data_IF_944903579272
#
_entry.id   IF_944903579272
#
_cell.length_a   1.000
_cell.length_b   1.000
_cell.length_c   1.000
_cell.angle_alpha   90.00
_cell.angle_beta   90.00
_cell.angle_gamma   90.00
#
_symmetry.space_group_name_H-M   'P 1'
#
loop_
_entity.id
_entity.type
_entity.pdbx_description
1 polymer ?
#
# COMPACT_ATOMS: atom_id res chain seq x y z
N UNK A 1 -12.58 3.13 14.35
CA UNK A 1 -12.55 4.17 13.35
C UNK A 1 -10.99 4.07 13.59
N UNK A 2 -10.19 3.61 12.45
CA UNK A 2 -8.92 3.91 12.37
C UNK A 2 -8.31 5.19 11.81
N UNK A 3 -8.27 6.26 12.91
CA UNK A 3 -7.88 7.81 12.75
C UNK A 3 -6.56 7.29 12.10
N UNK A 4 -6.24 7.23 10.81
CA UNK A 4 -4.70 7.85 10.30
C UNK A 4 -4.67 9.35 10.12
N UNK A 5 -3.27 9.48 11.04
CA UNK A 5 -2.63 10.88 10.79
C UNK A 5 -2.60 11.65 9.72
N UNK A 6 -3.20 12.26 9.00
CA UNK A 6 -2.68 12.83 8.08
C UNK A 6 -1.48 13.46 8.16
N UNK A 7 -0.66 12.87 7.43
CA UNK A 7 1.49 13.32 7.50
C UNK A 7 1.21 13.80 5.93
N UNK A 8 0.95 14.80 5.03
CA UNK A 8 1.37 15.72 4.52
C UNK A 8 2.56 15.66 3.97
N UNK A 9 2.20 14.73 2.34
CA UNK A 9 3.47 14.75 1.64
C UNK A 9 4.67 15.91 1.10
N UNK A 10 4.77 16.75 2.56
CA UNK A 10 6.37 17.07 2.59
C UNK A 10 7.10 16.53 3.36
N UNK A 11 8.44 16.03 2.27
CA UNK A 11 8.99 15.57 2.86
C UNK A 11 10.17 16.28 3.83
N UNK A 12 10.36 15.98 5.12
CA UNK A 12 10.14 17.05 6.57
C UNK A 12 11.61 16.36 6.63
N UNK A 13 12.36 16.46 5.94
CA UNK A 13 14.11 16.55 6.16
C UNK A 13 14.83 14.92 6.67
N UNK A 14 15.39 14.77 7.31
CA UNK A 14 16.36 13.55 8.06
C UNK A 14 15.25 12.54 8.88
N UNK A 15 14.18 12.80 9.57
CA UNK A 15 13.60 11.90 9.95
C UNK A 15 12.65 11.14 8.98
N UNK A 16 12.06 11.88 7.84
CA UNK A 16 11.66 10.87 6.57
C UNK A 16 12.45 9.82 6.01
N UNK A 17 13.52 10.41 5.53
CA UNK A 17 14.90 9.91 4.96
C UNK A 17 14.86 8.63 6.00
N UNK A 18 15.00 8.94 7.35
CA UNK A 18 15.53 7.22 8.15
C UNK A 18 14.42 6.50 8.28
N UNK A 19 13.13 7.03 8.16
CA UNK A 19 11.81 6.14 8.03
C UNK A 19 11.79 5.81 7.09
N UNK A 20 11.91 5.96 5.49
CA UNK A 20 11.91 5.04 4.74
C UNK A 20 13.16 4.31 4.39
N UNK A 21 14.75 4.45 5.25
CA UNK A 21 15.25 3.93 5.01
C UNK A 21 15.22 2.61 5.98
N UNK A 22 14.56 2.31 7.01
CA UNK A 22 14.43 1.53 7.74
C UNK A 22 13.16 0.71 6.92
N UNK A 23 12.32 0.81 6.47
CA UNK A 23 11.50 -0.04 5.33
C UNK A 23 11.97 -0.75 4.63
N UNK A 24 12.81 0.07 3.97
CA UNK A 24 14.20 -0.69 2.44
C UNK A 24 14.87 -1.63 3.14
N UNK A 25 15.42 -1.20 4.50
CA UNK A 25 16.60 -2.44 5.03
C UNK A 25 15.18 -3.33 4.99
N UNK A 26 14.08 -3.23 5.59
CA UNK A 26 13.55 -4.34 7.00
C UNK A 26 13.14 -5.48 5.01
N UNK A 27 12.34 -4.80 4.38
CA UNK A 27 11.77 -5.38 3.01
C UNK A 27 13.24 -6.38 2.41
N UNK A 28 14.31 -5.21 2.34
CA UNK A 28 15.44 -6.07 1.66
C UNK A 28 16.15 -7.23 2.66
N UNK A 29 16.33 -7.04 3.95
CA UNK A 29 16.63 -8.32 4.52
C UNK A 29 15.27 -9.47 4.68
N UNK A 30 14.04 -9.14 5.03
CA UNK A 30 13.03 -9.92 4.91
C UNK A 30 13.17 -11.12 3.52
N UNK A 31 13.10 -10.23 2.17
CA UNK A 31 13.37 -11.13 1.20
C UNK A 31 14.84 -11.63 0.94
N UNK A 32 15.70 -11.14 1.53
CA UNK A 32 17.09 -12.14 1.36
C UNK A 32 17.06 -13.08 2.38
N UNK A 33 16.30 -13.34 4.07
CA UNK A 33 15.91 -14.36 4.60
C UNK A 33 15.36 -15.39 4.25
N UNK A 34 14.04 -14.87 3.68
CA UNK A 34 13.16 -15.59 3.42
C UNK A 34 13.65 -16.27 1.66
N UNK A 35 14.19 -15.37 0.83
CA UNK A 35 14.44 -16.37 -0.06
C UNK A 35 15.22 -16.99 -0.07
N UNK A 36 16.50 -16.65 0.68
CA UNK A 36 17.68 -17.78 0.99
C UNK A 36 16.88 -19.47 1.68
N UNK A 37 15.88 -19.22 2.65
CA UNK A 37 15.82 -20.25 3.52
C UNK A 37 14.49 -21.05 2.14
N UNK A 38 13.41 -20.06 1.81
CA UNK A 38 13.12 -20.68 0.28
C UNK A 38 13.29 -21.59 -0.23
N UNK A 39 14.99 -20.69 -1.33
CA UNK A 39 15.79 -21.42 -2.23
C UNK A 39 16.64 -22.46 -2.07
N UNK A 40 16.47 -23.16 -0.97
CA UNK A 40 17.39 -24.35 0.04
C UNK A 40 16.64 -25.46 -1.61
N UNK A 41 15.39 -25.76 -1.89
CA UNK A 41 15.21 -26.74 -2.66
C UNK A 41 15.10 -26.95 -4.29
N UNK A 42 16.02 -25.67 -4.71
CA UNK A 42 16.66 -25.38 -5.96
C UNK A 42 18.12 -26.00 -6.03
N UNK A 43 18.25 -26.15 -4.98
CA UNK A 43 20.11 -26.34 -5.00
C UNK A 43 20.18 -27.90 -4.39
N UNK A 44 20.41 -28.86 -5.03
CA UNK A 44 21.15 -30.42 -4.60
C UNK A 44 21.36 -30.98 -3.25
N UNK A 45 20.98 -31.83 -3.29
CA UNK A 45 21.68 -32.53 -2.07
C UNK A 45 22.79 -33.27 -2.49
N UNK A 46 23.90 -33.41 -1.89
CA UNK A 46 25.10 -34.41 -1.90
C UNK A 46 25.98 -32.62 -2.45
N UNK A 47 26.95 -34.27 -2.99
CA UNK A 47 28.62 -33.33 -3.47
C UNK A 47 28.06 -32.46 -4.80
N UNK A 48 27.33 -32.53 -5.65
CA UNK A 48 26.96 -31.68 -6.44
C UNK A 48 26.68 -30.59 -5.94
N UNK A 49 26.26 -30.57 -4.99
CA UNK A 49 25.35 -28.77 -4.68
C UNK A 49 26.06 -28.37 -3.09
N UNK A 50 27.10 -29.03 -2.83
CA UNK A 50 28.00 -29.14 -1.34
C UNK A 50 28.61 -27.57 -1.39
N UNK A 51 29.23 -27.10 -2.28
CA UNK A 51 29.49 -25.70 -2.55
C UNK A 51 28.69 -24.58 -2.47
N UNK A 52 27.86 -24.87 -2.77
CA UNK A 52 26.35 -23.80 -3.04
C UNK A 52 25.95 -23.74 -1.57
N UNK A 53 25.68 -25.02 -1.01
CA UNK A 53 24.78 -25.06 -0.02
C UNK A 53 25.72 -24.99 1.77
N UNK A 54 27.02 -24.63 1.44
CA UNK A 54 28.40 -24.14 2.36
C UNK A 54 27.92 -23.07 2.20
N UNK A 55 27.94 -22.15 1.00
CA UNK A 55 28.05 -20.83 0.81
C UNK A 55 26.25 -20.33 1.75
N UNK A 56 25.60 -20.81 0.77
CA UNK A 56 24.21 -20.31 1.43
C UNK A 56 24.14 -20.44 3.00
N UNK A 57 24.29 -21.48 3.68
CA UNK A 57 24.02 -21.38 4.87
C UNK A 57 25.51 -20.43 5.81
N UNK A 58 26.31 -19.98 5.06
CA UNK A 58 26.91 -19.26 5.62
C UNK A 58 26.78 -17.66 5.19
N UNK A 59 26.06 -17.49 4.70
CA UNK A 59 25.43 -15.95 4.18
C UNK A 59 23.65 -16.12 5.44
N UNK A 60 23.36 -17.48 5.10
CA UNK A 60 22.20 -17.68 5.99
C UNK A 60 22.51 -16.97 7.59
N UNK A 61 23.40 -17.20 7.84
CA UNK A 61 23.65 -17.21 9.23
C UNK A 61 23.58 -15.09 9.07
N UNK A 62 24.50 -14.49 8.69
CA UNK A 62 24.13 -13.09 8.03
C UNK A 62 23.11 -12.36 8.05
N UNK A 63 22.29 -13.15 6.97
CA UNK A 63 20.53 -12.86 6.55
C UNK A 63 20.15 -12.74 7.76
N UNK A 64 20.08 -13.59 8.72
CA UNK A 64 19.45 -14.10 9.81
C UNK A 64 19.97 -12.68 10.76
N UNK A 65 20.67 -12.37 11.01
CA UNK A 65 21.58 -11.42 11.79
C UNK A 65 20.86 -9.80 11.57
N UNK A 66 20.91 -9.70 10.01
CA UNK A 66 20.36 -8.53 9.22
C UNK A 66 18.45 -8.62 9.30
N UNK A 67 18.24 -9.37 9.58
CA UNK A 67 16.48 -9.16 9.71
C UNK A 67 16.68 -8.91 10.60
N UNK A 68 16.60 -9.78 11.83
CA UNK A 68 16.86 -9.67 13.69
C UNK A 68 17.10 -7.79 13.98
N UNK A 69 18.30 -7.53 13.12
CA UNK A 69 18.48 -6.27 13.52
C UNK A 69 17.74 -5.15 12.61
N UNK A 70 17.07 -5.36 11.25
CA UNK A 70 16.09 -4.99 10.36
C UNK A 70 14.40 -4.65 11.01
N UNK A 71 13.93 -5.90 11.56
CA UNK A 71 12.68 -5.93 12.15
C UNK A 71 12.49 -5.59 13.54
N UNK A 72 13.94 -5.17 13.99
CA UNK A 72 13.90 -4.29 15.57
C UNK A 72 13.57 -3.16 15.54
N UNK A 73 14.38 -2.46 14.45
CA UNK A 73 14.65 -0.98 14.04
C UNK A 73 13.24 -0.80 13.25
N UNK A 74 12.42 -1.49 12.61
CA UNK A 74 11.15 -1.39 11.90
C UNK A 74 10.16 -1.48 12.49
N UNK A 75 10.09 -2.35 13.59
CA UNK A 75 8.99 -1.99 14.99
C UNK A 75 9.20 -1.10 15.34
N UNK A 76 10.30 -0.42 15.85
CA UNK A 76 10.72 0.58 17.09
C UNK A 76 10.32 1.70 16.73
N UNK A 77 10.72 2.19 15.06
CA UNK A 77 10.71 3.28 13.86
C UNK A 77 8.75 3.08 14.25
N UNK A 78 8.76 2.27 14.11
CA UNK A 78 6.91 2.42 13.62
C UNK A 78 6.07 2.55 14.82
N UNK A 79 6.34 1.86 15.78
CA UNK A 79 6.01 2.01 17.04
C UNK A 79 5.67 3.51 17.17
N UNK A 80 7.25 3.66 17.51
CA UNK A 80 7.56 5.25 18.36
C UNK A 80 6.87 6.44 17.39
N UNK A 81 6.68 6.34 16.16
CA UNK A 81 5.60 7.38 15.12
C UNK A 81 4.60 7.02 15.18
N UNK A 82 3.66 5.83 15.51
CA UNK A 82 2.31 5.86 15.80
C UNK A 82 2.23 6.51 17.43
N UNK A 83 3.01 5.73 18.41
CA UNK A 83 2.64 6.37 19.56
C UNK A 83 3.12 8.04 20.42
N UNK A 84 3.98 8.36 19.45
CA UNK A 84 4.20 9.93 19.18
C UNK A 84 3.21 10.85 18.67
N UNK A 85 2.37 10.33 17.79
CA UNK A 85 1.49 11.09 17.07
C UNK A 85 0.09 11.26 17.98
N UNK A 86 -0.11 9.98 18.84
CA UNK A 86 -0.76 10.33 19.64
C UNK A 86 -0.94 10.55 20.90
N UNK A 87 0.07 11.33 20.67
CA UNK A 87 1.01 11.86 22.59
C UNK A 87 1.01 11.22 23.66
N UNK A 88 1.22 9.85 23.40
CA UNK A 88 1.42 8.35 24.03
C UNK A 88 2.13 8.36 24.93
N UNK A 89 2.33 8.21 25.64
CA UNK A 89 3.89 7.18 26.54
C UNK A 89 3.67 5.60 26.74
N UNK A 90 4.71 5.39 27.55
CA UNK A 90 4.83 3.83 27.59
C UNK A 90 3.88 3.16 27.59
N UNK A 91 2.52 3.29 28.23
CA UNK A 91 0.99 2.66 28.37
C UNK A 91 0.46 2.22 26.27
N UNK A 92 0.77 3.66 26.12
CA UNK A 92 0.49 3.79 24.55
C UNK A 92 1.57 2.23 23.77
N UNK A 93 2.59 1.99 24.51
CA UNK A 93 3.27 1.48 23.62
C UNK A 93 2.96 -0.19 23.93
N UNK A 94 2.61 -0.63 25.03
CA UNK A 94 2.21 -1.66 25.46
C UNK A 94 0.41 -2.44 25.08
N UNK A 95 -0.22 -1.13 24.93
CA UNK A 95 -1.63 -0.84 24.29
C UNK A 95 -1.53 -1.61 22.59
N UNK A 96 -0.36 -0.70 21.77
CA UNK A 96 -0.19 -1.18 20.56
C UNK A 96 0.16 -2.18 20.19
N UNK A 97 1.49 -2.91 20.95
CA UNK A 97 1.74 -4.29 20.68
C UNK A 97 0.88 -5.11 20.90
N UNK A 98 0.11 -5.32 22.28
CA UNK A 98 -0.98 -6.67 22.28
C UNK A 98 -2.15 -6.26 22.43
N UNK A 99 -2.92 -5.18 22.02
CA UNK A 99 -3.96 -5.08 21.88
C UNK A 99 -4.40 -4.77 20.32
N UNK A 100 -3.52 -4.53 18.99
CA UNK A 100 -4.04 -4.03 18.15
C UNK A 100 -3.42 -5.60 17.17
N UNK A 101 -3.77 -5.49 16.01
CA UNK A 101 -3.43 -6.81 15.27
C UNK A 101 -2.29 -6.52 14.07
N UNK A 102 -1.66 -5.18 14.35
CA UNK A 102 -0.20 -4.65 13.59
C UNK A 102 0.89 -4.78 14.61
N UNK A 103 0.22 -4.62 15.88
CA UNK A 103 1.21 -4.97 17.34
C UNK A 103 1.48 -6.53 17.03
N UNK A 104 0.43 -6.98 17.82
CA UNK A 104 0.79 -8.80 17.09
C UNK A 104 1.46 -9.54 15.97
N UNK A 105 1.91 -8.71 15.15
CA UNK A 105 2.12 -9.09 13.68
C UNK A 105 3.59 -8.77 13.82
N UNK A 106 4.10 -7.35 14.12
CA UNK A 106 5.09 -7.62 15.17
C UNK A 106 6.00 -8.07 16.10
N UNK A 107 5.39 -8.41 16.71
CA UNK A 107 5.53 -9.37 18.10
C UNK A 107 6.28 -10.53 16.93
N UNK A 108 5.16 -11.41 16.07
CA UNK A 108 5.56 -12.00 15.60
C UNK A 108 6.35 -12.65 14.48
N UNK A 109 6.43 -11.27 14.09
CA UNK A 109 8.07 -10.93 13.29
C UNK A 109 9.21 -11.13 14.01
N UNK A 110 9.19 -10.64 14.96
CA UNK A 110 10.31 -10.75 16.55
C UNK A 110 10.63 -11.99 16.34
N UNK A 111 9.47 -12.81 16.71
CA UNK A 111 9.69 -14.33 17.50
C UNK A 111 10.37 -15.01 16.25
N UNK A 112 9.84 -14.71 15.08
CA UNK A 112 10.33 -15.74 14.07
C UNK A 112 11.52 -15.25 13.37
N UNK A 113 12.27 -13.97 13.70
CA UNK A 113 13.31 -13.61 13.30
C UNK A 113 14.66 -14.10 14.50
N UNK A 114 14.11 -14.70 15.99
CA UNK A 114 14.80 -15.04 16.56
C UNK A 114 14.93 -16.52 16.36
N UNK A 115 13.90 -17.03 15.99
CA UNK A 115 13.56 -18.62 15.87
C UNK A 115 14.57 -19.41 14.77
N UNK A 116 14.21 -18.31 13.56
CA UNK A 116 15.39 -18.04 12.16
C UNK A 116 16.70 -18.75 12.48
N UNK A 117 17.55 -18.15 14.04
CA UNK A 117 18.64 -18.94 13.97
C UNK A 117 18.46 -20.46 14.87
N UNK A 118 17.87 -20.99 14.71
CA UNK A 118 17.47 -22.39 15.06
C UNK A 118 17.37 -22.77 13.70
N UNK A 119 16.41 -22.32 13.21
CA UNK A 119 15.90 -22.90 11.59
C UNK A 119 17.05 -23.53 10.87
N UNK A 120 17.91 -22.08 10.65
CA UNK A 120 18.65 -22.42 9.85
C UNK A 120 20.31 -23.94 9.61
N UNK A 121 19.68 -24.42 10.91
CA UNK A 121 20.55 -25.35 10.84
C UNK A 121 19.78 -26.94 10.82
N UNK A 122 18.26 -26.81 10.59
CA UNK A 122 17.35 -28.17 10.46
C UNK A 122 17.28 -28.30 9.03
N UNK A 123 16.44 -29.10 8.67
CA UNK A 123 16.30 -29.40 7.17
C UNK A 123 15.16 -28.86 6.34
N UNK A 124 15.69 -28.97 5.32
CA UNK A 124 14.98 -28.04 3.89
C UNK A 124 13.76 -27.44 4.15
N UNK A 125 12.91 -28.78 4.52
CA UNK A 125 11.13 -28.80 4.92
C UNK A 125 11.36 -27.74 5.78
N UNK A 126 11.69 -27.66 7.29
CA UNK A 126 11.46 -26.60 8.25
C UNK A 126 11.74 -25.25 7.71
N UNK A 127 12.91 -25.14 6.88
CA UNK A 127 13.64 -23.91 6.31
C UNK A 127 12.29 -23.27 5.65
N UNK A 128 11.73 -23.92 5.03
CA UNK A 128 10.63 -23.34 3.89
C UNK A 128 9.60 -23.14 4.58
N UNK A 129 9.09 -24.39 5.58
CA UNK A 129 7.71 -23.81 6.50
C UNK A 129 7.91 -22.54 7.12
N UNK A 130 9.11 -22.31 7.71
CA UNK A 130 9.39 -20.80 8.59
C UNK A 130 9.86 -19.69 7.56
N UNK A 131 10.19 -19.46 6.45
CA UNK A 131 9.74 -18.82 5.32
C UNK A 131 8.97 -18.29 5.09
N UNK A 132 7.57 -19.58 5.10
CA UNK A 132 6.16 -19.38 4.56
C UNK A 132 5.61 -18.61 5.71
N UNK A 133 5.95 -18.96 6.83
CA UNK A 133 5.43 -18.32 8.29
C UNK A 133 5.72 -16.96 8.30
N UNK A 134 7.08 -16.82 8.23
CA UNK A 134 7.40 -15.29 7.95
C UNK A 134 6.93 -14.18 7.41
N UNK A 135 6.66 -14.72 5.87
CA UNK A 135 6.20 -14.51 4.67
C UNK A 135 4.50 -13.61 5.06
N UNK A 136 3.78 -14.95 5.74
CA UNK A 136 2.24 -14.86 5.76
C UNK A 136 2.20 -13.83 7.00
N UNK A 137 3.23 -13.72 8.18
CA UNK A 137 2.89 -12.65 9.39
C UNK A 137 3.13 -11.21 8.89
N UNK A 138 3.95 -10.90 7.60
CA UNK A 138 4.48 -9.73 7.38
C UNK A 138 2.86 -9.60 6.15
N UNK A 139 1.99 -10.21 5.67
CA UNK A 139 0.81 -10.37 4.63
C UNK A 139 -0.59 -9.78 5.71
N UNK A 140 -0.18 -9.83 7.08
CA UNK A 140 -1.63 -9.88 7.26
C UNK A 140 -1.22 -7.89 8.15
N UNK A 141 -0.56 -7.52 7.37
CA UNK A 141 0.32 -6.19 8.12
C UNK A 141 -0.20 -5.17 6.41
N UNK A 142 -0.49 -4.04 6.65
CA UNK A 142 -0.69 -3.17 5.98
C UNK A 142 -2.19 -2.66 5.33
N UNK A 143 -2.28 -1.84 3.62
CA UNK A 143 -3.44 -2.13 3.30
C UNK A 143 -4.21 -3.22 2.69
N UNK A 144 -3.23 -4.41 2.81
CA UNK A 144 -3.97 -5.72 2.05
C UNK A 144 -5.07 -6.00 3.57
N UNK A 145 -4.71 -5.52 4.80
CA UNK A 145 -5.85 -6.07 5.87
C UNK A 145 -6.92 -5.29 6.19
N UNK A 146 -6.49 -3.94 5.41
CA UNK A 146 -7.60 -2.57 5.91
C UNK A 146 -8.08 -2.65 4.22
N UNK A 147 -8.46 -3.56 3.77
CA UNK A 147 -8.58 -3.54 2.34
C UNK A 147 -10.20 -3.63 2.43
N UNK A 148 -11.62 -3.46 1.43
CA UNK A 148 -12.91 -4.20 1.84
C UNK A 148 -12.73 -5.70 1.58
N UNK A 149 -12.25 -6.01 0.82
CA UNK A 149 -11.91 -7.37 0.38
C UNK A 149 -10.61 -8.26 0.94
N UNK A 150 -10.44 -8.43 2.32
CA UNK A 150 -9.21 -8.40 3.08
C UNK A 150 -8.92 -9.62 2.47
N UNK A 151 -9.47 -10.40 3.06
CA UNK A 151 -8.74 -12.60 2.73
C UNK A 151 -8.65 -12.34 1.28
N UNK A 152 -9.17 -11.69 0.16
CA UNK A 152 -8.42 -11.65 -1.12
C UNK A 152 -7.27 -11.16 -1.22
N UNK A 153 -7.05 -10.15 -0.66
CA UNK A 153 -5.70 -9.15 -0.94
C UNK A 153 -4.74 -9.69 0.22
N UNK A 154 -5.27 -9.92 1.28
CA UNK A 154 -4.10 -10.68 2.43
C UNK A 154 -3.63 -11.83 1.21
N UNK A 155 -3.86 -12.78 1.04
CA UNK A 155 -3.59 -14.34 0.01
C UNK A 155 -3.03 -13.71 -1.52
N UNK A 156 -3.23 -12.38 -2.38
CA UNK A 156 -2.66 -11.72 -3.01
C UNK A 156 -1.23 -11.55 -2.57
N UNK A 157 -0.74 -10.90 -1.37
CA UNK A 157 0.01 -10.26 -0.95
C UNK A 157 0.98 -11.24 -0.65
N UNK A 158 0.64 -12.34 0.02
CA UNK A 158 1.65 -13.17 0.77
C UNK A 158 1.83 -14.14 -0.85
N UNK A 159 1.22 -14.11 -1.39
CA UNK A 159 1.38 -15.26 -2.73
C UNK A 159 2.69 -14.27 -3.36
N UNK A 160 2.72 -12.58 -3.77
CA UNK A 160 3.21 -11.86 -4.09
C UNK A 160 4.56 -11.48 -3.29
N UNK A 161 4.79 -11.53 -2.21
CA UNK A 161 5.94 -11.46 -1.02
C UNK A 161 6.71 -13.11 -1.47
N UNK A 162 6.13 -14.02 -1.26
CA UNK A 162 7.09 -15.69 -1.56
C UNK A 162 7.21 -15.71 -2.78
N UNK A 163 6.73 -14.82 -3.71
CA UNK A 163 7.25 -15.07 -4.65
C UNK A 163 8.09 -13.91 -5.18
N UNK A 164 8.42 -12.50 -4.40
CA UNK A 164 9.55 -12.00 -4.18
C UNK A 164 10.70 -12.34 -3.76
N UNK A 165 10.54 -12.76 -2.86
CA UNK A 165 11.30 -13.65 -1.76
C UNK A 165 12.40 -14.36 -2.55
N UNK A 166 11.52 -15.38 -3.50
CA UNK A 166 12.27 -16.45 -4.21
C UNK A 166 13.17 -15.60 -5.56
N UNK A 167 12.50 -14.86 -6.00
CA UNK A 167 13.29 -13.85 -7.49
C UNK A 167 14.35 -13.39 -6.70
N UNK A 168 14.27 -12.26 -5.41
CA UNK A 168 15.23 -11.41 -4.49
C UNK A 168 16.19 -12.13 -4.25
N UNK A 169 15.85 -13.30 -3.82
CA UNK A 169 17.40 -14.27 -2.82
C UNK A 169 17.53 -14.47 -3.86
N UNK A 170 17.31 -15.35 -5.06
CA UNK A 170 17.72 -15.99 -6.25
C UNK A 170 18.66 -15.47 -6.92
N UNK A 171 18.20 -13.92 -7.08
CA UNK A 171 19.47 -12.61 -7.76
C UNK A 171 20.64 -12.42 -6.77
N UNK A 172 20.36 -12.52 -5.37
CA UNK A 172 21.21 -12.73 -4.11
C UNK A 172 22.12 -13.86 -4.23
N UNK A 173 21.31 -14.88 -4.17
CA UNK A 173 22.32 -15.78 -4.21
C UNK A 173 23.43 -15.86 -5.57
N UNK A 174 22.93 -15.83 -6.70
CA UNK A 174 23.72 -15.74 -8.01
C UNK A 174 24.48 -14.56 -7.61
N UNK A 175 24.04 -13.63 -7.52
CA UNK A 175 25.36 -12.58 -7.25
C UNK A 175 26.84 -13.33 -6.36
N UNK A 176 26.27 -13.75 -5.28
CA UNK A 176 26.88 -14.48 -4.12
C UNK A 176 28.08 -15.15 -4.61
N UNK A 177 27.17 -16.33 -5.58
CA UNK A 177 27.67 -17.39 -6.24
C UNK A 177 28.88 -16.65 -7.01
N UNK A 178 28.60 -16.01 -8.19
CA UNK A 178 28.76 -15.44 -9.31
C UNK A 178 30.44 -14.62 -8.49
N UNK A 179 30.63 -13.82 -7.29
CA UNK A 179 31.33 -13.75 -6.53
C UNK A 179 32.51 -14.70 -6.01
N UNK A 180 32.05 -15.49 -5.96
CA UNK A 180 32.71 -17.02 -5.17
C UNK A 180 33.25 -17.76 -6.55
N UNK A 181 32.74 -18.21 -6.72
CA UNK A 181 32.70 -19.24 -7.92
C UNK A 181 32.08 -19.30 -8.70
N UNK A 182 32.23 -18.31 -10.28
CA UNK A 182 31.43 -18.34 -11.66
C UNK A 182 31.18 -19.70 -12.16
N UNK A 183 31.20 -20.86 -12.25
CA UNK A 183 31.19 -21.93 -12.53
C UNK A 183 29.90 -22.53 -12.14
N UNK A 184 29.83 -22.44 -9.89
CA UNK A 184 28.63 -22.86 -9.41
C UNK A 184 27.54 -21.86 -9.51
N UNK A 185 27.79 -20.58 -10.25
CA UNK A 185 26.95 -19.37 -10.67
C UNK A 185 25.93 -19.97 -11.45
N UNK A 186 27.16 -20.29 -12.84
CA UNK A 186 26.30 -20.94 -14.38
C UNK A 186 25.23 -22.26 -13.98
N UNK A 187 25.61 -23.01 -12.92
CA UNK A 187 24.73 -24.31 -12.68
C UNK A 187 23.48 -23.86 -11.85
N UNK A 188 23.88 -22.52 -11.11
CA UNK A 188 22.70 -22.33 -10.44
C UNK A 188 21.83 -21.27 -11.46
N UNK A 189 22.27 -20.34 -12.37
CA UNK A 189 21.79 -19.75 -12.98
C UNK A 189 20.88 -20.71 -13.87
N UNK A 190 21.02 -21.81 -14.72
CA UNK A 190 20.34 -22.82 -15.70
C UNK A 190 18.47 -23.27 -14.86
N UNK A 191 19.06 -23.56 -13.21
CA UNK A 191 17.80 -24.00 -12.82
C UNK A 191 17.29 -22.93 -12.17
N UNK A 192 17.79 -21.99 -11.41
CA UNK A 192 17.05 -20.54 -10.78
C UNK A 192 16.56 -19.90 -12.26
N UNK A 193 16.72 -19.64 -13.55
CA UNK A 193 16.15 -19.03 -14.75
C UNK A 193 14.85 -20.00 -15.11
N UNK A 194 14.45 -21.21 -14.79
CA UNK A 194 13.32 -21.60 -15.16
C UNK A 194 12.22 -21.27 -13.71
N UNK A 195 13.12 -21.19 -12.78
CA UNK A 195 12.07 -20.74 -11.19
C UNK A 195 11.43 -19.00 -11.38
N UNK A 196 12.79 -18.31 -11.66
CA UNK A 196 12.86 -16.64 -11.81
C UNK A 196 11.41 -16.58 -13.06
N UNK A 197 11.34 -17.34 -14.00
CA UNK A 197 10.43 -17.12 -14.89
C UNK A 197 8.80 -17.57 -14.28
N UNK A 198 8.54 -18.37 -13.62
CA UNK A 198 7.09 -18.37 -13.64
C UNK A 198 6.98 -17.70 -12.22
N UNK A 199 8.13 -17.42 -11.50
CA UNK A 199 8.20 -16.70 -10.44
C UNK A 199 7.79 -15.06 -10.56
N UNK A 200 7.75 -14.50 -11.36
CA UNK A 200 7.69 -13.49 -12.17
C UNK A 200 6.38 -13.16 -12.84
N UNK A 201 6.04 -14.53 -13.31
CA UNK A 201 4.57 -14.55 -14.26
C UNK A 201 3.56 -14.16 -13.13
N UNK A 202 3.64 -14.94 -11.75
CA UNK A 202 2.71 -14.49 -10.60
C UNK A 202 3.08 -13.67 -10.24
N UNK A 203 4.17 -13.06 -9.64
CA UNK A 203 4.27 -11.30 -9.14
C UNK A 203 4.07 -10.61 -9.92
N UNK A 204 3.65 -10.45 -11.52
CA UNK A 204 3.36 -9.73 -12.44
C UNK A 204 1.46 -9.50 -12.06
N UNK A 205 0.83 -10.83 -12.22
CA UNK A 205 -0.27 -10.79 -11.67
C UNK A 205 -1.00 -10.56 -10.57
N UNK A 206 -0.63 -11.83 -9.29
CA UNK A 206 -1.04 -11.07 -8.11
C UNK A 206 -0.21 -9.74 -8.05
N UNK A 207 0.45 -8.97 -8.45
CA UNK A 207 0.43 -7.34 -7.78
C UNK A 207 -0.63 -6.40 -8.74
N UNK A 208 -0.84 -6.88 -10.10
CA UNK A 208 -2.27 -6.42 -11.18
C UNK A 208 -3.25 -7.14 -9.70
N UNK A 209 -3.70 -7.52 -9.60
CA UNK A 209 -4.78 -8.06 -8.70
C UNK A 209 -5.12 -7.30 -7.49
N UNK A 210 -3.63 -7.30 -6.86
CA UNK A 210 -3.62 -6.21 -5.70
C UNK A 210 -3.90 -5.01 -6.09
N UNK A 211 -3.32 -4.34 -7.37
CA UNK A 211 -3.90 -3.21 -7.23
C UNK A 211 -5.11 -2.56 -7.90
N UNK A 212 -5.71 -3.07 -8.29
CA UNK A 212 -7.37 -3.87 -8.41
C UNK A 212 -7.63 -4.12 -7.47
N UNK A 213 -7.82 -4.84 -6.11
CA UNK A 213 -8.66 -4.93 -4.94
C UNK A 213 -8.01 -3.28 -4.09
N UNK A 214 -6.89 -2.58 -4.01
CA UNK A 214 -6.89 -1.60 -3.23
C UNK A 214 -7.23 -0.08 -3.90
N UNK A 215 -7.24 -0.12 -5.50
CA UNK A 215 -7.95 1.40 -5.46
C UNK A 215 -9.56 1.59 -6.32
N UNK A 216 -10.38 2.23 -5.22
CA UNK A 216 -11.94 2.47 -6.26
C UNK A 216 -11.65 2.82 -7.54
N UNK A 217 -10.56 3.69 -8.09
CA UNK A 217 -10.56 4.20 -9.29
C UNK A 217 -9.35 4.59 -10.16
N UNK A 218 -9.45 4.14 -10.88
CA UNK A 218 -7.90 4.37 -11.96
C UNK A 218 -7.65 5.39 -12.18
N UNK A 219 -8.16 6.57 -11.60
CA UNK A 219 -7.81 7.68 -11.79
C UNK A 219 -7.04 8.08 -10.77
N UNK A 220 -6.60 7.49 -9.39
CA UNK A 220 -5.47 7.51 -8.30
C UNK A 220 -3.99 7.01 -8.93
N UNK A 221 -4.06 5.99 -9.74
CA UNK A 221 -2.94 5.60 -10.41
C UNK A 221 -1.99 6.92 -11.30
N UNK A 222 -3.03 8.00 -11.62
CA UNK A 222 -2.74 9.25 -12.04
C UNK A 222 -2.58 10.23 -11.57
N UNK A 223 -3.47 10.38 -10.37
CA UNK A 223 -3.45 11.69 -9.63
C UNK A 223 -2.52 11.44 -8.09
N UNK A 224 -2.33 10.08 -7.38
CA UNK A 224 -1.71 10.21 -6.35
C UNK A 224 -0.25 9.84 -6.36
N UNK A 225 0.60 10.38 -5.00
CA UNK A 225 1.82 9.34 -5.34
C UNK A 225 2.38 8.40 -5.38
N UNK A 226 1.03 7.30 -4.62
CA UNK A 226 0.93 6.18 -4.89
C UNK A 226 0.97 5.27 -6.11
N UNK A 227 -0.32 6.01 -6.56
CA UNK A 227 0.35 5.29 -8.38
C UNK A 227 1.37 5.95 -8.90
N UNK A 228 1.94 6.90 -8.44
CA UNK A 228 3.06 7.44 -9.34
C UNK A 228 4.35 6.43 -8.98
N UNK A 229 4.58 6.27 -7.93
CA UNK A 229 5.22 5.02 -7.38
C UNK A 229 5.29 3.98 -8.38
N UNK A 230 3.83 3.62 -7.81
CA UNK A 230 3.93 2.44 -8.22
C UNK A 230 4.08 2.12 -9.75
N UNK A 231 3.79 3.05 -11.17
CA UNK A 231 4.35 3.38 -12.28
C UNK A 231 5.29 3.57 -12.66
N UNK A 232 6.19 3.85 -11.69
CA UNK A 232 7.77 3.86 -11.54
C UNK A 232 8.33 2.25 -11.42
N UNK A 233 7.36 1.93 -10.35
CA UNK A 233 7.81 0.59 -9.93
C UNK A 233 7.47 -0.79 -11.47
N UNK A 234 6.35 -0.33 -12.16
CA UNK A 234 5.71 -1.65 -12.85
C UNK A 234 6.84 -1.28 -14.35
N UNK A 235 7.32 -0.02 -14.53
CA UNK A 235 8.58 0.22 -15.50
C UNK A 235 9.77 -0.71 -14.69
N UNK A 236 10.56 -0.48 -13.95
CA UNK A 236 11.24 -1.27 -13.99
C UNK A 236 11.48 -2.96 -13.88
N UNK A 237 9.86 -2.85 -13.26
CA UNK A 237 9.67 -4.60 -13.59
C UNK A 237 9.44 -5.49 -15.51
N UNK A 238 9.10 -4.19 -16.05
CA UNK A 238 9.46 -4.67 -17.30
C UNK A 238 10.84 -4.50 -17.75
N UNK A 239 11.77 -3.77 -17.22
CA UNK A 239 12.95 -3.66 -17.47
C UNK A 239 13.46 -5.11 -16.85
N UNK A 240 13.12 -5.62 -15.92
CA UNK A 240 13.46 -7.07 -15.30
C UNK A 240 13.11 -7.54 -15.86
N UNK A 241 11.96 -7.92 -16.50
CA UNK A 241 11.57 -8.87 -17.67
C UNK A 241 12.23 -8.95 -18.66
N UNK A 242 12.34 -7.58 -19.11
CA UNK A 242 13.50 -7.56 -20.48
C UNK A 242 14.69 -8.34 -20.42
N UNK A 243 15.54 -7.58 -19.42
CA UNK A 243 16.58 -8.43 -19.11
C UNK A 243 16.70 -9.35 -18.53
N UNK A 244 15.70 -10.58 -17.57
CA UNK A 244 15.52 -11.79 -17.48
C UNK A 244 15.50 -12.92 -18.78
N UNK A 245 14.59 -12.10 -19.61
CA UNK A 245 14.40 -12.68 -20.91
C UNK A 245 16.03 -13.07 -21.62
N UNK A 246 17.06 -12.10 -21.46
CA UNK A 246 18.19 -12.08 -22.14
C UNK A 246 19.09 -13.07 -20.91
N UNK A 247 19.27 -12.98 -19.73
CA UNK A 247 19.68 -13.86 -18.77
C UNK A 247 19.17 -15.12 -19.27
N UNK A 248 17.75 -15.72 -19.24
CA UNK A 248 17.57 -16.71 -19.82
C UNK A 248 18.19 -17.48 -21.05
N UNK A 249 18.15 -16.79 -21.94
CA UNK A 249 18.71 -16.89 -23.24
C UNK A 249 20.15 -17.92 -22.84
N UNK A 250 20.91 -16.76 -22.35
CA UNK A 250 22.45 -17.43 -22.25
C UNK A 250 22.52 -18.44 -21.10
N UNK A 251 21.50 -18.79 -20.31
CA UNK A 251 21.59 -19.85 -19.25
C UNK A 251 21.15 -21.26 -19.91
N UNK A 252 20.41 -21.14 -21.11
CA UNK A 252 20.01 -21.93 -22.01
C UNK A 252 20.97 -22.55 -22.93
N UNK A 253 21.89 -21.32 -23.04
CA UNK A 253 23.05 -21.52 -24.32
C UNK A 253 24.31 -21.92 -23.23
N UNK A 254 24.16 -22.16 -21.87
CA UNK A 254 25.63 -22.59 -21.25
C UNK A 254 26.24 -21.79 -21.63
N UNK A 255 25.57 -20.15 -21.55
CA UNK A 255 27.01 -19.03 -21.56
C UNK A 255 27.18 -18.77 -20.36
N UNK A 256 28.44 -18.21 -19.76
CA UNK A 256 28.75 -17.51 -18.78
C UNK A 256 28.24 -15.85 -18.88
N UNK A 257 27.26 -15.75 -17.90
CA UNK A 257 26.75 -14.58 -17.89
C UNK A 257 27.41 -13.35 -17.98
N UNK A 258 27.16 -12.48 -18.63
CA UNK A 258 28.16 -10.83 -17.65
C UNK A 258 27.95 -10.61 -16.70
N UNK A 259 28.84 -10.37 -16.07
CA UNK A 259 29.40 -9.74 -15.12
C UNK A 259 28.46 -8.31 -14.42
N UNK A 260 28.18 -7.74 -15.65
CA UNK A 260 27.98 -6.58 -15.60
C UNK A 260 26.02 -6.77 -15.90
N UNK A 261 25.44 -7.82 -16.50
CA UNK A 261 24.30 -7.96 -16.54
C UNK A 261 23.79 -8.05 -15.32
N UNK A 262 24.23 -9.03 -14.48
CA UNK A 262 23.80 -9.61 -13.31
C UNK A 262 24.01 -8.32 -12.04
N UNK A 263 24.92 -7.44 -12.47
CA UNK A 263 24.84 -6.36 -11.78
C UNK A 263 23.77 -5.44 -12.09
N UNK A 264 23.31 -5.11 -13.19
CA UNK A 264 22.32 -4.67 -13.65
C UNK A 264 21.00 -5.44 -12.68
N UNK A 265 20.90 -6.31 -12.87
CA UNK A 265 19.19 -7.27 -12.65
C UNK A 265 19.53 -7.20 -10.88
N UNK A 266 20.57 -7.19 -10.10
CA UNK A 266 20.64 -6.68 -9.13
C UNK A 266 20.47 -5.18 -8.36
N UNK A 267 20.69 -4.43 -9.17
CA UNK A 267 20.18 -3.26 -9.09
C UNK A 267 18.99 -2.88 -9.43
N UNK A 268 18.18 -3.56 -10.26
CA UNK A 268 16.88 -2.98 -10.48
C UNK A 268 15.92 -4.07 -9.66
N UNK A 269 16.88 -4.96 -8.82
CA UNK A 269 15.94 -5.64 -7.64
C UNK A 269 16.27 -4.74 -6.50
N UNK A 270 17.14 -3.97 -6.09
CA UNK A 270 17.38 -3.07 -5.06
C UNK A 270 16.41 -1.84 -4.93
N UNK A 271 16.19 -1.42 -6.66
CA UNK A 271 15.32 -0.51 -6.91
C UNK A 271 13.63 -0.82 -6.29
N UNK A 272 13.48 -1.74 -6.92
CA UNK A 272 12.43 -2.71 -6.62
C UNK A 272 12.07 -2.92 -4.99
N UNK A 273 12.51 -3.29 -4.26
CA UNK A 273 12.64 -3.31 -2.81
C UNK A 273 12.78 -1.71 -2.49
N UNK A 274 13.23 -0.84 -2.96
CA UNK A 274 13.03 0.23 -2.39
C UNK A 274 12.21 1.02 -2.65
N UNK A 275 11.32 0.69 -4.27
CA UNK A 275 9.86 1.34 -4.55
C UNK A 275 8.85 0.74 -3.32
N UNK A 276 9.37 -0.67 -2.89
CA UNK A 276 8.29 -1.45 -2.29
C UNK A 276 7.99 -0.53 -0.62
N UNK A 277 9.30 -0.18 -0.48
CA UNK A 277 9.88 -0.01 1.25
C UNK A 277 8.56 1.89 1.03
N UNK A 278 8.62 2.24 0.34
CA UNK A 278 7.71 3.26 -0.22
C UNK A 278 6.16 3.25 -0.30
N UNK A 279 5.87 2.66 -1.22
CA UNK A 279 4.63 2.45 -1.38
C UNK A 279 3.68 1.78 -0.40
N UNK A 280 4.32 0.85 0.14
CA UNK A 280 3.63 -0.09 1.38
C UNK A 280 3.49 0.68 2.44
N UNK A 281 3.79 2.03 2.46
CA UNK A 281 3.36 3.34 3.41
C UNK A 281 2.60 4.34 3.12
N UNK A 282 2.72 4.67 1.85
CA UNK A 282 1.67 5.30 1.27
C UNK A 282 0.09 4.81 1.13
N UNK A 283 -0.54 5.85 1.23
CA UNK A 283 -1.74 5.40 1.02
C UNK A 283 -2.06 5.59 -0.53
N UNK A 284 -2.92 4.11 -1.23
CA UNK A 284 -3.79 4.09 -2.46
C UNK A 284 -4.02 5.07 -2.56
N UNK A 285 -5.11 5.91 -1.53
CA UNK A 285 -6.25 6.99 -1.52
C UNK A 285 -5.59 8.45 -1.36
N UNK A 286 -6.31 9.34 -2.31
CA UNK A 286 -5.52 10.76 -2.44
C UNK A 286 -5.82 11.06 -1.55
N UNK A 287 -4.21 12.11 -1.13
CA UNK A 287 -3.92 13.08 -0.29
C UNK A 287 -4.72 14.27 -0.36
N UNK A 288 -6.18 14.45 -0.22
CA UNK A 288 -6.79 15.42 -0.50
C UNK A 288 -7.47 16.11 1.10
N UNK A 289 -7.70 17.30 1.15
CA UNK A 289 -8.56 17.56 2.98
C UNK A 289 -9.55 17.44 2.19
N UNK A 290 -10.88 16.56 3.28
CA UNK A 290 -12.21 16.44 3.00
C UNK A 290 -12.66 17.95 3.14
N UNK A 291 -13.80 18.00 2.42
CA UNK A 291 -14.06 19.48 1.95
C UNK A 291 -15.35 19.37 3.58
N UNK A 292 -15.57 20.32 3.91
CA UNK A 292 -16.65 20.72 5.20
C UNK A 292 -16.86 22.07 5.02
N UNK A 293 -18.05 22.41 4.15
CA UNK A 293 -18.18 23.68 4.10
C UNK A 293 -19.54 24.45 4.55
N UNK A 294 -19.90 25.23 6.01
CA UNK A 294 -20.98 25.56 6.54
C UNK A 294 -21.40 26.85 6.20
N UNK A 295 -22.48 26.95 5.76
CA UNK A 295 -23.47 28.75 6.07
C UNK A 295 -24.38 28.85 6.34
N UNK A 296 -24.14 29.72 7.81
CA UNK A 296 -25.31 30.29 7.83
C UNK A 296 -26.28 31.64 6.88
N UNK A 297 -27.58 31.44 7.09
CA UNK A 297 -28.39 32.13 6.04
C UNK A 297 -29.78 32.34 6.97
N UNK A 298 -30.37 33.32 6.74
CA UNK A 298 -31.90 33.74 7.23
C UNK A 298 -32.94 32.90 6.62
N UNK A 299 -33.06 32.58 5.20
CA UNK A 299 -33.82 31.35 5.22
C UNK A 299 -33.65 30.22 5.56
N UNK A 300 -32.01 29.70 5.21
CA UNK A 300 -31.74 28.29 5.68
C UNK A 300 -30.67 28.20 6.12
N UNK A 301 -30.03 27.20 7.11
CA UNK A 301 -28.69 26.99 6.64
C UNK A 301 -28.33 25.78 6.30
N UNK A 302 -26.65 25.56 5.68
CA UNK A 302 -26.42 24.47 5.27
C UNK A 302 -25.08 24.00 5.44
N UNK A 303 -24.86 22.55 5.36
CA UNK A 303 -23.40 21.99 5.13
C UNK A 303 -23.09 20.93 3.92
N UNK A 304 -22.46 21.20 3.67
CA UNK A 304 -21.67 20.42 2.51
C UNK A 304 -20.52 19.60 2.85
N UNK A 305 -20.76 18.78 3.02
CA UNK A 305 -19.29 17.66 3.23
C UNK A 305 -19.21 16.86 2.21
N UNK A 306 -17.70 17.09 1.72
CA UNK A 306 -17.44 15.88 0.72
C UNK A 306 -15.86 15.36 0.84
N UNK A 307 -16.11 14.17 0.98
CA UNK A 307 -14.79 12.77 1.59
C UNK A 307 -14.77 11.87 0.07
N UNK A 308 -13.28 11.89 -0.58
CA UNK A 308 -12.15 12.54 0.39
C UNK A 308 -11.72 14.25 -0.33
N UNK A 309 -12.61 14.24 -1.41
CA UNK A 309 -12.63 15.71 -1.78
C UNK A 309 -11.33 15.28 -3.19
N UNK A 310 -11.52 14.46 -3.57
CA UNK A 310 -10.49 14.29 -4.68
C UNK A 310 -10.94 13.66 -6.31
N UNK A 311 -10.36 13.69 -7.14
CA UNK A 311 -10.39 13.13 -8.53
C UNK A 311 -10.88 11.38 -8.55
N UNK A 312 -12.21 11.10 -8.42
CA UNK A 312 -12.54 9.42 -8.29
C UNK A 312 -13.87 10.21 -7.62
N UNK A 313 -14.42 8.86 -6.60
CA UNK A 313 -15.38 8.42 -6.36
C UNK A 313 -15.65 9.00 -5.11
N UNK A 314 -16.68 10.15 -4.75
CA UNK A 314 -16.13 10.58 -3.28
C UNK A 314 -17.96 10.38 -2.46
N UNK A 315 -17.79 10.11 -0.78
CA UNK A 315 -19.03 10.63 -0.37
C UNK A 315 -19.59 12.03 -0.21
N UNK A 316 -20.72 11.88 -0.64
CA UNK A 316 -21.21 13.24 -0.40
C UNK A 316 -22.39 13.65 0.45
N UNK A 317 -22.12 14.03 1.81
CA UNK A 317 -23.29 14.67 2.81
C UNK A 317 -23.65 15.69 2.71
N UNK A 318 -25.06 16.30 3.00
CA UNK A 318 -25.40 17.63 2.86
C UNK A 318 -26.71 17.46 3.83
N UNK A 319 -26.28 18.75 5.32
CA UNK A 319 -27.03 18.49 6.02
C UNK A 319 -27.94 20.10 5.92
N UNK A 320 -29.02 20.48 5.83
CA UNK A 320 -29.87 21.69 5.96
C UNK A 320 -30.66 22.11 7.06
N UNK A 321 -30.75 22.84 7.14
CA UNK A 321 -31.90 23.14 8.65
C UNK A 321 -32.65 24.30 7.75
N UNK A 322 -33.82 24.00 8.03
CA UNK A 322 -34.91 25.03 7.27
C UNK A 322 -36.11 25.70 8.47
N UNK A 323 -36.18 26.54 8.41
CA UNK A 323 -37.60 27.29 9.15
C UNK A 323 -38.71 25.90 9.73
N UNK A 324 -38.68 25.76 10.43
CA UNK A 324 -39.96 25.20 11.32
C UNK A 324 -41.59 25.55 10.31
N UNK A 325 -41.41 26.14 10.35
CA UNK A 325 -42.75 27.01 9.26
C UNK A 325 -42.53 26.08 7.76
N UNK A 326 -41.44 26.47 7.29
CA UNK A 326 -40.93 25.60 6.18
C UNK A 326 -41.45 24.50 5.59
N UNK A 327 -41.47 23.63 6.14
CA UNK A 327 -42.05 21.77 6.64
C UNK A 327 -40.75 21.16 5.42
N UNK A 328 -41.31 20.20 5.36
CA UNK A 328 -39.88 19.28 4.71
C UNK A 328 -39.49 19.90 3.18
N UNK A 329 -38.51 19.49 2.89
CA UNK A 329 -37.93 20.33 1.22
C UNK A 329 -39.08 19.61 0.42
N UNK A 330 -39.34 19.73 -0.50
CA UNK A 330 -40.25 19.06 -1.65
C UNK A 330 -39.32 18.46 -3.30
N UNK A 331 -38.73 18.84 -3.36
CA UNK A 331 -36.95 18.62 -4.37
C UNK A 331 -35.89 19.30 -3.73
N UNK A 332 -34.79 18.68 -3.89
CA UNK A 332 -33.43 18.58 -3.66
C UNK A 332 -32.12 18.62 -4.90
N UNK A 333 -31.92 19.43 -5.46
CA UNK A 333 -30.48 19.22 -6.96
C UNK A 333 -29.47 19.54 -6.33
N UNK A 334 -28.44 18.79 -6.34
CA UNK A 334 -27.11 19.50 -6.18
C UNK A 334 -26.30 18.96 -7.27
N UNK A 335 -25.84 19.90 -8.07
CA UNK A 335 -24.48 19.92 -9.03
C UNK A 335 -23.47 20.45 -8.96
N UNK A 336 -22.15 19.86 -9.51
CA UNK A 336 -20.81 20.54 -9.49
C UNK A 336 -20.77 20.74 -10.63
N UNK A 337 -20.70 22.12 -10.93
CA UNK A 337 -19.58 22.96 -12.08
C UNK A 337 -18.09 23.58 -12.03
N UNK A 338 -17.34 22.50 -12.97
CA UNK A 338 -15.92 23.26 -13.12
C UNK A 338 -15.92 24.39 -12.87
N UNK A 339 -15.29 25.49 -12.13
CA UNK A 339 -14.81 26.58 -12.04
C UNK A 339 -13.77 27.08 -13.60
N UNK A 340 -13.04 26.51 -13.36
CA UNK A 340 -11.68 26.30 -14.32
C UNK A 340 -12.36 26.11 -16.14
N UNK A 341 -13.40 25.24 -15.90
CA UNK A 341 -14.22 25.18 -17.52
C UNK A 341 -15.60 25.34 -17.74
N UNK A 342 -16.60 26.27 -17.16
CA UNK A 342 -17.82 26.01 -17.12
C UNK A 342 -18.39 26.06 -18.48
N UNK A 343 -17.85 25.85 -19.26
CA UNK A 343 -18.41 25.18 -20.78
C UNK A 343 -19.28 23.64 -20.57
N UNK A 344 -18.08 22.97 -19.37
CA UNK A 344 -18.74 21.36 -19.35
C UNK A 344 -20.17 20.98 -18.27
N UNK A 345 -20.88 20.01 -18.76
CA UNK A 345 -21.18 19.51 -18.10
C UNK A 345 -21.53 19.69 -16.79
N UNK A 346 -22.74 19.81 -15.73
CA UNK A 346 -22.52 19.58 -14.20
C UNK A 346 -22.69 18.22 -14.19
N UNK A 347 -21.93 17.79 -12.75
CA UNK A 347 -22.01 16.62 -12.19
C UNK A 347 -23.61 16.48 -11.54
N UNK A 348 -24.59 16.36 -11.88
CA UNK A 348 -25.48 15.79 -11.11
C UNK A 348 -25.81 14.98 -10.14
N UNK A 349 -26.01 15.73 -8.43
CA UNK A 349 -26.24 13.73 -7.57
C UNK A 349 -27.08 13.89 -7.18
N UNK A 350 -28.11 12.79 -7.22
CA UNK A 350 -29.14 12.26 -6.13
C UNK A 350 -29.01 12.18 -5.21
N UNK A 351 -29.07 13.21 -4.41
CA UNK A 351 -29.12 12.99 -3.08
C UNK A 351 -30.51 12.05 -2.39
N UNK A 352 -30.30 11.09 -1.28
CA UNK A 352 -31.10 10.20 -0.96
C UNK A 352 -31.22 10.70 0.99
N UNK A 353 -32.37 10.70 1.48
CA UNK A 353 -32.75 11.01 2.85
C UNK A 353 -31.64 9.78 3.48
N UNK A 354 -31.31 10.36 4.74
CA UNK A 354 -30.26 9.20 5.20
C UNK A 354 -30.54 9.96 7.15
N UNK A 355 -30.00 9.38 7.90
CA UNK A 355 -29.63 9.20 9.59
C UNK A 355 -28.05 9.55 9.39
N UNK A 356 -27.88 10.69 10.35
CA UNK A 356 -26.49 11.36 10.68
C UNK A 356 -26.18 10.57 11.51
N UNK A 357 -25.01 10.19 11.41
CA UNK A 357 -23.84 9.83 13.09
C UNK A 357 -23.37 11.18 13.97
N UNK A 358 -23.45 12.21 13.21
CA UNK A 358 -23.04 13.41 13.98
C UNK A 358 -24.02 13.92 15.23
N UNK A 359 -23.46 14.58 16.10
CA UNK A 359 -24.12 15.29 17.68
C UNK A 359 -24.64 16.44 16.56
N UNK A 360 -26.41 15.96 17.19
CA UNK A 360 -27.28 16.87 16.97
C UNK A 360 -27.23 17.93 17.14
N UNK A 361 -26.48 19.23 16.05
CA UNK A 361 -26.51 20.63 16.34
C UNK A 361 -27.68 21.41 16.13
N UNK A 362 -28.62 21.27 17.17
CA UNK A 362 -30.27 21.80 16.37
C UNK A 362 -30.00 23.20 16.58
N UNK A 363 -30.63 23.84 15.98
CA UNK A 363 -30.19 25.42 15.81
C UNK A 363 -32.34 25.99 16.43
N UNK A 364 -32.73 26.53 16.99
CA UNK A 364 -33.58 26.52 17.76
C UNK A 364 -34.56 27.49 16.58
N UNK A 365 -35.43 27.28 16.36
CA UNK A 365 -36.75 27.31 14.96
C UNK A 365 -36.30 27.07 14.33
N UNK A 366 -35.38 26.13 13.60
CA UNK A 366 -35.00 25.61 12.71
C UNK A 366 -35.43 23.66 12.67
N UNK A 367 -36.09 22.65 11.97
CA UNK A 367 -35.78 21.27 11.24
C UNK A 367 -34.48 21.13 10.50
N UNK A 368 -34.29 20.46 11.47
CA UNK A 368 -33.07 19.11 10.50
C UNK A 368 -33.32 18.02 9.38
N UNK A 369 -32.61 18.46 8.07
CA UNK A 369 -32.86 17.29 6.86
C UNK A 369 -31.67 17.10 6.84
N UNK A 370 -31.21 15.59 6.61
CA UNK A 370 -29.97 14.96 6.13
C UNK A 370 -29.87 14.07 5.20
N UNK A 371 -29.12 14.60 3.96
CA UNK A 371 -29.18 13.77 2.65
C UNK A 371 -27.98 13.42 2.26
N UNK A 372 -27.56 11.86 1.65
CA UNK A 372 -26.25 11.82 1.85
C UNK A 372 -26.27 11.08 0.07
N UNK A 373 -25.05 10.68 -0.81
CA UNK A 373 -24.99 10.42 -1.97
C UNK A 373 -23.61 9.59 -1.88
N UNK A 374 -23.49 8.48 -2.18
CA UNK A 374 -22.53 7.66 -2.17
C UNK A 374 -21.72 7.69 -4.12
N UNK A 375 -20.62 7.27 -3.97
CA UNK A 375 -19.72 7.00 -5.16
C UNK A 375 -19.68 8.81 -6.60
N UNK A 376 -20.39 9.61 -5.92
CA UNK A 376 -20.36 11.13 -6.37
C UNK A 376 -18.57 11.39 -7.24
N UNK A 377 -18.73 10.83 -9.04
CA UNK A 377 -17.12 11.03 -9.56
C UNK A 377 -16.84 12.27 -10.05
N UNK A 378 -16.14 12.80 -9.10
CA UNK A 378 -14.97 14.20 -9.58
C UNK A 378 -14.11 13.63 -10.71
N UNK A 379 -14.52 13.94 -12.26
CA UNK A 379 -13.44 13.72 -13.40
C UNK A 379 -11.91 14.07 -13.08
N UNK A 380 -11.55 14.78 -12.72
CA UNK A 380 -10.20 15.69 -12.16
C UNK A 380 -9.91 16.52 -11.05
N UNK A 381 -8.54 16.74 -10.66
CA UNK A 381 -8.20 18.08 -10.01
C UNK A 381 -8.73 19.27 -10.70
N UNK A 382 -8.98 20.20 -9.91
CA UNK A 382 -9.29 21.39 -10.10
C UNK A 382 -9.97 22.14 -9.70
N UNK A 383 -10.65 23.56 -9.26
CA UNK A 383 -11.53 24.10 -9.08
C UNK A 383 -13.18 23.99 -9.35
N UNK A 384 -14.04 23.86 -8.32
CA UNK A 384 -15.34 23.41 -8.26
C UNK A 384 -16.53 24.43 -7.90
N UNK A 385 -17.58 24.48 -8.47
CA UNK A 385 -18.67 25.08 -7.92
C UNK A 385 -19.78 24.14 -7.28
N UNK A 386 -20.47 24.19 -6.21
CA UNK A 386 -21.21 22.88 -5.87
C UNK A 386 -22.78 24.25 -6.24
N UNK A 387 -23.59 23.69 -6.35
CA UNK A 387 -24.89 24.61 -6.58
C UNK A 387 -25.93 23.91 -6.31
N UNK A 388 -26.10 24.64 -5.28
CA UNK A 388 -27.22 23.85 -4.11
C UNK A 388 -28.73 24.54 -5.00
N UNK A 389 -29.82 23.92 -4.77
CA UNK A 389 -30.84 24.32 -4.92
C UNK A 389 -32.12 23.74 -4.14
N UNK A 390 -32.69 24.20 -3.47
CA UNK A 390 -33.50 23.55 -2.06
C UNK A 390 -35.32 24.24 -3.09
N UNK A 391 -36.17 23.27 -3.07
CA UNK A 391 -37.39 23.87 -3.18
C UNK A 391 -37.89 23.49 -1.80
N UNK A 392 -38.85 24.17 -1.30
CA UNK A 392 -39.65 24.33 -0.04
C UNK A 392 -40.72 23.35 -0.25
N UNK A 393 -41.74 23.58 0.15
CA UNK A 393 -42.84 22.71 0.24
C UNK A 393 -43.97 23.25 -0.34
N UNK A 394 -44.00 25.03 -0.37
CA UNK A 394 -45.21 26.07 -1.10
C UNK A 394 -44.35 26.07 -2.77
N UNK A 395 -43.04 25.37 -2.99
CA UNK A 395 -42.43 25.84 -4.09
C UNK A 395 -41.96 26.67 -4.46
N UNK A 396 -41.51 27.17 -3.06
CA UNK A 396 -40.25 28.63 -3.44
C UNK A 396 -39.09 28.44 -3.07
N UNK A 397 -37.85 28.36 -4.19
CA UNK A 397 -36.63 27.97 -4.34
C UNK A 397 -35.44 28.54 -3.73
N UNK A 398 -34.47 28.42 -2.93
CA UNK A 398 -33.44 28.75 -2.50
C UNK A 398 -32.73 28.15 -3.32
N UNK A 399 -31.55 29.09 -3.83
CA UNK A 399 -30.02 28.49 -4.18
C UNK A 399 -29.00 29.22 -3.21
N UNK A 400 -27.77 28.11 -3.34
CA UNK A 400 -26.83 28.66 -2.71
C UNK A 400 -25.99 28.63 -3.63
N UNK A 401 -24.21 28.94 -3.93
CA UNK A 401 -22.90 28.14 -4.22
C UNK A 401 -21.90 28.42 -3.16
N UNK A 402 -21.15 26.79 -3.24
CA UNK A 402 -19.93 26.71 -2.24
C UNK A 402 -19.00 26.53 -3.65
N UNK A 403 -17.55 27.27 -3.43
CA UNK A 403 -16.72 27.33 -4.47
C UNK A 403 -15.55 26.54 -3.38
N UNK A 404 -15.01 25.29 -4.04
CA UNK A 404 -14.10 24.63 -3.43
C UNK A 404 -12.91 23.85 -4.74
N UNK A 405 -11.51 23.58 -3.56
CA UNK A 405 -10.99 23.24 -5.04
C UNK A 405 -10.10 21.80 -4.37
N UNK A 406 -9.91 20.75 -5.57
CA UNK A 406 -9.88 19.25 -4.84
C UNK A 406 -8.40 18.91 -5.76
#
# INVERSE_FOLDING_TARGET
MPIIPHLAGTWNGAPDVLFYAVRILYYFMLMTAGGAMLLTFAIPAGESGAGQRKLLHQWSGFGMRGLLLAVLLFVFVHANRTVSSLGGGGEAWVKLLTETSTGQAWLGLIVLSFLGFAVIRLNDTVKIIWALLLLGVESFEGHAAASEHATAAIVSDFIHLACAAVWAGGVLLLLLFWKADREEAGRFAERFAAIAWITMAVLTVSGIVMTWLLIPSWLYLLYTDWGNWLAAKAIIVLLVIALGTILRARAKKRELQRGALLKLDGILMACIIAAAGVITYLSPAPDSEPLHHHEMGEDFHYTLSISPNAPGPNDVGLTIWLPEDSGEPSDLQLSFVSADNPGRKPVEIELMPAESDEEDFGFPGFTRYYYAADDMKLPRPGNWKAMLVVTEADGNKLEREAVFSN
#
